data_IF_048173688995
#
_entry.id   IF_048173688995
#
_cell.length_a   1.000
_cell.length_b   1.000
_cell.length_c   1.000
_cell.angle_alpha   90.00
_cell.angle_beta   90.00
_cell.angle_gamma   90.00
#
_symmetry.space_group_name_H-M   'P 1'
#
loop_
_entity.id
_entity.type
_entity.pdbx_description
1 polymer ?
#
# COMPACT_ATOMS: atom_id res chain seq x y z
N UNK A 1 -20.67 -0.06 -17.50
CA UNK A 1 -19.53 -0.82 -17.39
C UNK A 1 -18.49 0.09 -16.32
N UNK A 2 -18.09 -0.88 -15.34
CA UNK A 2 -16.95 0.12 -14.97
C UNK A 2 -16.15 0.27 -15.94
N UNK A 3 -15.46 1.66 -16.02
CA UNK A 3 -14.45 2.32 -16.97
C UNK A 3 -13.42 1.76 -16.99
N UNK A 4 -12.92 1.39 -18.15
CA UNK A 4 -11.26 1.08 -18.69
C UNK A 4 -10.17 1.83 -17.62
N UNK A 5 -10.51 2.93 -17.08
CA UNK A 5 -9.87 3.67 -16.70
C UNK A 5 -10.16 4.26 -15.05
N UNK A 6 -9.53 3.73 -14.35
CA UNK A 6 -10.05 3.89 -12.94
C UNK A 6 -8.50 5.31 -11.96
N UNK A 7 -8.96 6.10 -11.72
CA UNK A 7 -8.56 7.12 -10.50
C UNK A 7 -7.91 6.88 -9.59
N UNK A 8 -6.50 6.50 -9.56
CA UNK A 8 -5.84 5.90 -8.73
C UNK A 8 -5.06 6.81 -8.07
N UNK A 9 -4.66 6.52 -6.74
CA UNK A 9 -3.83 7.09 -5.58
C UNK A 9 -2.59 6.41 -5.13
N UNK A 10 -1.49 6.48 -5.04
CA UNK A 10 -0.14 5.43 -4.40
C UNK A 10 -0.14 6.86 -3.27
N UNK A 11 -0.03 6.62 -2.17
CA UNK A 11 0.58 7.46 -0.97
C UNK A 11 1.50 7.40 -0.78
N UNK A 12 2.26 7.59 -0.03
CA UNK A 12 3.76 7.15 0.52
C UNK A 12 4.39 8.75 1.64
N UNK A 13 5.23 8.11 1.90
CA UNK A 13 5.92 9.64 2.80
C UNK A 13 6.45 10.55 2.41
N UNK A 14 6.50 11.95 2.62
CA UNK A 14 6.81 13.12 2.23
C UNK A 14 8.35 12.95 1.43
N UNK A 15 8.90 13.26 0.39
CA UNK A 15 10.33 12.98 -0.51
C UNK A 15 10.49 11.95 -0.77
N UNK A 16 9.30 11.01 -0.88
CA UNK A 16 9.77 9.51 -1.33
C UNK A 16 8.79 9.63 -2.99
N UNK A 17 7.84 10.40 -3.24
CA UNK A 17 7.17 10.74 -4.33
C UNK A 17 7.78 10.42 -5.61
N UNK A 18 8.88 10.98 -5.65
CA UNK A 18 9.78 10.71 -6.74
C UNK A 18 10.06 8.96 -7.66
N UNK A 19 10.48 8.40 -6.07
CA UNK A 19 10.59 6.91 -6.08
C UNK A 19 9.48 6.31 -6.57
N UNK A 20 8.31 6.47 -5.97
CA UNK A 20 6.67 5.79 -6.40
C UNK A 20 6.62 6.03 -7.54
N UNK A 21 6.01 7.68 -8.31
CA UNK A 21 6.82 7.48 -9.27
C UNK A 21 7.44 6.94 -10.15
N UNK A 22 8.41 6.70 -10.36
CA UNK A 22 8.94 5.74 -11.22
C UNK A 22 8.68 4.10 -11.18
N UNK A 23 8.43 3.97 -9.56
CA UNK A 23 7.73 2.35 -9.65
C UNK A 23 6.60 2.62 -10.36
N UNK A 24 5.76 3.33 -10.36
CA UNK A 24 4.68 3.15 -11.35
C UNK A 24 4.71 3.45 -12.88
N UNK A 25 5.62 4.11 -13.21
CA UNK A 25 6.38 3.96 -14.82
C UNK A 25 6.94 2.62 -15.22
N UNK A 26 7.77 2.49 -14.27
CA UNK A 26 8.46 1.07 -14.15
C UNK A 26 7.04 -0.27 -14.75
N UNK A 27 6.13 0.13 -13.98
CA UNK A 27 5.27 -1.06 -14.19
C UNK A 27 3.97 -0.79 -15.31
N UNK A 28 4.32 0.62 -16.08
CA UNK A 28 3.78 1.26 -17.43
C UNK A 28 2.37 2.06 -17.13
N UNK A 29 2.14 3.04 -15.83
CA UNK A 29 1.92 3.35 -15.97
C UNK A 29 2.32 5.02 -15.49
N UNK A 30 1.47 5.80 -16.47
CA UNK A 30 1.64 7.28 -16.26
C UNK A 30 1.57 8.16 -14.96
N UNK A 31 1.92 8.82 -13.75
CA UNK A 31 1.78 8.88 -12.71
C UNK A 31 2.26 10.48 -12.79
N UNK A 32 1.16 11.24 -12.04
CA UNK A 32 1.82 12.85 -11.76
C UNK A 32 1.40 13.03 -9.78
N UNK A 33 2.54 13.59 -10.00
CA UNK A 33 2.43 13.74 -7.94
C UNK A 33 1.70 15.14 -7.87
N UNK A 34 0.35 15.28 -7.10
CA UNK A 34 -0.78 16.08 -6.92
C UNK A 34 -0.74 16.85 -5.77
N UNK A 35 -0.27 16.55 -4.77
CA UNK A 35 0.12 16.80 -3.53
C UNK A 35 1.45 16.18 -2.85
N UNK A 36 1.98 16.32 -2.04
CA UNK A 36 2.98 15.90 -0.84
C UNK A 36 2.40 14.64 -0.57
N UNK A 37 3.30 13.65 -0.65
CA UNK A 37 2.63 11.97 -0.34
C UNK A 37 1.94 11.77 -1.19
N UNK A 38 1.38 12.37 -2.59
CA UNK A 38 -0.12 11.58 -3.28
C UNK A 38 0.23 11.40 -4.76
N UNK A 39 0.16 10.40 -4.87
CA UNK A 39 0.83 9.91 -6.64
C UNK A 39 -0.89 9.33 -7.37
N UNK A 40 -0.82 10.72 -8.52
CA UNK A 40 -1.88 10.37 -8.93
C UNK A 40 -1.79 9.70 -10.56
N UNK A 41 -2.64 7.94 -10.96
CA UNK A 41 -2.38 7.64 -12.27
C UNK A 41 -3.05 6.84 -12.39
N UNK A 42 -3.29 6.44 -13.55
CA UNK A 42 -4.52 5.87 -14.15
C UNK A 42 -4.63 4.57 -14.33
N UNK A 43 -5.46 3.57 -14.31
CA UNK A 43 -5.39 2.16 -14.66
C UNK A 43 -6.70 1.79 -14.32
N UNK A 44 -6.30 0.29 -15.36
CA UNK A 44 -7.74 -0.65 -15.32
C UNK A 44 -7.78 -1.80 -14.02
N UNK A 45 -8.39 -2.14 -13.92
CA UNK A 45 -8.68 -3.05 -12.31
C UNK A 45 -7.14 -4.08 -12.18
N UNK A 46 -6.24 -4.25 -13.58
CA UNK A 46 -5.25 -5.18 -13.39
C UNK A 46 -4.24 -4.18 -12.56
N UNK A 47 -4.36 -2.57 -12.87
CA UNK A 47 -3.78 -1.83 -12.27
C UNK A 47 -3.50 -1.88 -11.05
N UNK A 48 -5.27 -1.91 -10.04
CA UNK A 48 -5.28 -2.25 -8.40
C UNK A 48 -4.87 -2.94 -8.34
N UNK A 49 -4.40 -4.38 -8.89
CA UNK A 49 -3.93 -6.09 -8.83
C UNK A 49 -2.52 -5.77 -8.38
N UNK A 50 -1.68 -5.04 -9.51
CA UNK A 50 -0.37 -5.28 -10.13
C UNK A 50 0.22 -4.01 -8.84
N UNK A 51 -0.19 -2.89 -8.90
CA UNK A 51 0.18 -1.63 -8.21
C UNK A 51 0.46 -1.86 -6.34
N UNK A 52 -0.77 -2.89 -5.76
CA UNK A 52 -0.62 -3.38 -4.76
C UNK A 52 0.09 -4.30 -4.62
N UNK A 53 0.75 -4.99 -5.35
CA UNK A 53 2.23 -6.16 -5.46
C UNK A 53 3.35 -5.91 -5.49
N UNK A 54 3.24 -4.76 -6.51
CA UNK A 54 4.85 -4.29 -6.55
C UNK A 54 5.19 -2.86 -6.11
N UNK A 55 4.53 -2.14 -5.41
CA UNK A 55 5.09 -0.77 -5.24
C UNK A 55 6.01 -1.09 -3.93
N UNK A 56 7.12 -0.45 -3.51
CA UNK A 56 8.04 -1.11 -2.28
C UNK A 56 7.91 0.15 -1.69
N UNK A 57 7.72 1.45 -2.05
CA UNK A 57 7.96 2.37 -1.58
C UNK A 57 6.74 3.30 -1.29
N UNK A 58 5.88 3.20 -2.03
CA UNK A 58 4.29 3.38 -1.10
C UNK A 58 3.50 2.77 -0.09
N UNK A 59 3.06 3.58 0.47
CA UNK A 59 2.03 2.45 1.78
C UNK A 59 1.09 2.44 1.73
N UNK A 60 0.19 2.73 0.35
CA UNK A 60 -1.28 2.26 0.38
C UNK A 60 -1.73 2.55 -1.47
N UNK A 61 -2.42 1.89 -1.74
CA UNK A 61 -3.24 2.48 -3.23
C UNK A 61 -5.07 2.55 -3.03
N UNK A 62 -5.32 3.53 -3.31
CA UNK A 62 -6.63 3.78 -2.99
C UNK A 62 -7.51 4.03 -4.55
N UNK A 63 -8.34 4.12 -4.77
CA UNK A 63 -8.98 4.41 -5.81
C UNK A 63 -9.63 5.93 -5.19
N UNK A 64 -9.80 7.10 -5.97
CA UNK A 64 -10.42 8.11 -6.04
C UNK A 64 -12.14 8.28 -6.67
N UNK A 65 -12.45 7.75 -5.81
CA UNK A 65 -14.22 7.79 -5.89
C UNK A 65 -14.47 9.16 -6.91
N UNK A 66 -14.27 10.31 -5.78
CA UNK A 66 -14.28 11.23 -6.28
C UNK A 66 -13.97 12.63 -5.65
N UNK A 67 -13.60 13.63 -6.13
CA UNK A 67 -12.75 14.82 -5.51
C UNK A 67 -13.77 15.83 -5.81
N UNK A 68 -14.24 17.12 -4.59
CA UNK A 68 -14.87 18.60 -5.06
C UNK A 68 -14.42 18.89 -3.90
N UNK A 69 -14.93 20.42 -4.29
CA UNK A 69 -14.60 21.63 -3.17
C UNK A 69 -16.22 21.55 -2.06
N UNK A 70 -16.02 21.21 -0.94
CA UNK A 70 -17.04 21.32 0.19
C UNK A 70 -16.55 21.97 1.46
N UNK A 71 -17.25 23.18 1.98
CA UNK A 71 -17.39 23.81 2.90
C UNK A 71 -18.25 23.84 3.67
N UNK A 72 -19.95 22.59 3.73
CA UNK A 72 -20.78 22.91 4.65
C UNK A 72 -20.98 21.23 4.28
N UNK A 73 -22.08 20.61 4.95
CA UNK A 73 -22.48 18.90 5.59
C UNK A 73 -23.55 18.79 4.23
N UNK A 74 -24.31 20.06 3.68
CA UNK A 74 -24.96 19.36 2.98
C UNK A 74 -24.81 18.86 1.45
N UNK A 75 -23.63 19.74 0.93
CA UNK A 75 -22.35 19.38 -0.10
C UNK A 75 -22.03 18.11 0.10
N UNK A 76 -20.90 18.22 1.21
CA UNK A 76 -20.20 16.53 1.67
C UNK A 76 -21.63 15.15 1.43
N UNK A 77 -22.90 15.75 1.93
CA UNK A 77 -23.66 14.42 1.80
C UNK A 77 -24.42 14.37 0.90
N UNK A 78 -25.44 15.27 0.22
CA UNK A 78 -25.75 15.38 -1.34
C UNK A 78 -24.85 14.64 -2.62
N UNK A 79 -23.36 15.31 -2.49
CA UNK A 79 -22.24 15.38 -3.40
C UNK A 79 -22.12 13.42 -3.11
N UNK A 80 -21.56 12.89 -2.16
CA UNK A 80 -21.59 11.75 -1.37
C UNK A 80 -22.41 10.27 -2.19
N UNK A 81 -23.75 10.99 -1.52
CA UNK A 81 -25.37 10.22 -1.78
C UNK A 81 -25.23 10.23 -3.32
N UNK A 82 -24.38 11.03 -3.98
CA UNK A 82 -25.11 10.71 -5.64
C UNK A 82 -24.12 9.48 -6.39
N UNK A 83 -22.97 9.41 -5.81
CA UNK A 83 -22.23 8.34 -6.29
C UNK A 83 -22.43 7.23 -6.47
N UNK A 84 -22.12 6.63 -7.66
CA UNK A 84 -22.93 5.15 -7.45
C UNK A 84 -22.04 3.99 -6.74
N UNK A 85 -22.06 3.90 -5.22
CA UNK A 85 -21.47 3.37 -4.54
C UNK A 85 -21.53 1.61 -5.09
N UNK A 86 -23.16 1.56 -5.41
CA UNK A 86 -23.20 -0.56 -5.63
C UNK A 86 -22.15 -0.46 -6.96
N UNK A 87 -21.55 0.11 -7.65
CA UNK A 87 -20.51 -0.19 -8.60
C UNK A 87 -19.20 -1.19 -7.92
N UNK A 88 -19.00 -0.75 -6.61
CA UNK A 88 -17.87 -0.93 -6.09
C UNK A 88 -18.17 -1.97 -4.54
N UNK A 89 -19.43 -1.30 -4.21
CA UNK A 89 -20.01 -2.11 -3.26
C UNK A 89 -21.28 -2.84 -2.97
N UNK A 90 -21.21 -4.52 -2.92
CA UNK A 90 -22.22 -5.24 -3.05
C UNK A 90 -23.21 -5.34 -1.81
N UNK A 91 -24.36 -5.55 -2.09
CA UNK A 91 -25.64 -5.65 -1.19
C UNK A 91 -24.93 -6.29 0.34
N UNK A 92 -23.84 -6.79 0.24
CA UNK A 92 -23.47 -7.86 1.50
C UNK A 92 -22.46 -7.15 1.72
N UNK A 93 -21.83 -6.33 1.56
CA UNK A 93 -20.91 -5.86 1.34
C UNK A 93 -20.39 -4.71 2.70
N UNK A 94 -19.03 -4.80 3.55
CA UNK A 94 -19.01 -4.38 4.86
C UNK A 94 -18.67 -3.45 4.46
N UNK A 95 -18.81 -1.99 5.05
CA UNK A 95 -18.16 -0.65 4.58
C UNK A 95 -17.82 0.37 6.10
N UNK A 96 -16.54 0.79 5.99
CA UNK A 96 -16.17 1.57 6.82
C UNK A 96 -15.46 3.15 6.58
N UNK A 97 -16.18 3.90 7.65
CA UNK A 97 -15.96 5.22 6.88
C UNK A 97 -14.61 5.72 8.11
N UNK A 98 -13.40 5.95 7.32
CA UNK A 98 -12.54 6.76 8.06
C UNK A 98 -12.38 8.52 8.24
N UNK A 99 -11.61 9.07 8.26
CA UNK A 99 -11.48 10.47 7.60
C UNK A 99 -10.28 11.34 8.25
N UNK A 100 -9.83 12.13 7.69
CA UNK A 100 -9.27 13.14 7.94
C UNK A 100 -9.26 15.03 7.65
N UNK A 101 -9.38 15.15 8.34
CA UNK A 101 -9.37 17.20 8.16
C UNK A 101 -8.45 17.67 8.26
N UNK A 102 -7.65 18.91 7.72
CA UNK A 102 -6.43 19.28 7.42
C UNK A 102 -7.06 21.12 7.00
N UNK A 103 -6.85 21.81 7.73
CA UNK A 103 -7.24 23.53 7.08
C UNK A 103 -8.56 23.60 6.49
N UNK A 104 -9.49 22.91 7.04
CA UNK A 104 -10.67 23.19 6.17
C UNK A 104 -11.80 23.39 7.22
N UNK A 105 -13.17 23.92 6.32
CA UNK A 105 -13.99 24.32 7.16
C UNK A 105 -14.83 23.70 7.75
N UNK A 106 -15.02 22.60 7.86
CA UNK A 106 -15.25 20.93 8.08
C UNK A 106 -14.11 20.35 8.81
N UNK A 107 -14.02 20.98 9.93
CA UNK A 107 -13.17 20.25 10.40
C UNK A 107 -13.55 19.14 11.98
N UNK A 108 -14.37 18.70 11.99
CA UNK A 108 -14.94 17.72 12.90
C UNK A 108 -14.90 16.12 12.69
N UNK A 109 -13.78 15.43 12.24
CA UNK A 109 -13.82 14.28 11.67
C UNK A 109 -14.54 12.91 11.79
N UNK A 110 -15.15 13.38 12.94
CA UNK A 110 -16.63 12.19 13.23
C UNK A 110 -17.63 12.73 12.73
N UNK A 111 -17.99 13.68 12.58
CA UNK A 111 -18.87 14.18 12.51
C UNK A 111 -18.97 13.94 10.33
N UNK A 112 -17.76 14.45 10.15
CA UNK A 112 -17.52 14.39 8.25
C UNK A 112 -17.83 12.48 8.41
N UNK A 113 -17.11 12.22 8.86
CA UNK A 113 -17.20 10.52 8.98
C UNK A 113 -18.81 10.26 9.07
N UNK A 114 -19.62 10.18 10.46
CA UNK A 114 -21.03 10.42 10.03
C UNK A 114 -22.14 10.82 9.19
N UNK A 115 -21.44 11.83 8.42
CA UNK A 115 -22.50 12.25 7.12
C UNK A 115 -21.93 11.41 6.10
N UNK A 116 -20.84 11.52 5.73
CA UNK A 116 -20.47 10.24 4.66
C UNK A 116 -21.28 8.77 4.78
N UNK A 117 -20.99 7.78 5.94
CA UNK A 117 -21.54 6.86 6.16
C UNK A 117 -23.08 7.00 5.86
N UNK A 118 -23.59 8.06 6.31
CA UNK A 118 -25.47 7.96 6.06
C UNK A 118 -25.78 8.17 4.98
N UNK A 119 -25.05 8.87 3.96
CA UNK A 119 -24.88 9.21 2.63
C UNK A 119 -24.47 7.98 1.81
N UNK A 120 -23.95 7.51 2.01
CA UNK A 120 -23.30 6.18 1.69
C UNK A 120 -24.64 4.86 1.39
N UNK A 121 -25.13 4.73 2.87
CA UNK A 121 -26.26 3.64 3.55
C UNK A 121 -27.06 3.97 2.48
N UNK A 122 -28.05 5.64 2.36
CA UNK A 122 -29.22 6.00 1.29
C UNK A 122 -28.52 5.60 0.23
N UNK A 123 -27.49 5.96 -0.30
CA UNK A 123 -27.20 5.34 -2.21
C UNK A 123 -27.07 3.88 -2.41
N UNK A 124 -27.18 3.17 -1.07
CA UNK A 124 -26.88 1.56 -1.40
C UNK A 124 -28.49 0.73 -1.15
N UNK A 125 -28.73 1.61 -0.40
CA UNK A 125 -30.37 1.01 -0.07
C UNK A 125 -31.04 1.02 -1.82
N UNK A 126 -30.89 2.04 -2.24
CA UNK A 126 -31.99 2.70 -2.98
C UNK A 126 -31.08 1.88 -4.54
N UNK A 127 -30.20 1.70 -4.62
CA UNK A 127 -29.15 0.94 -5.80
C UNK A 127 -29.91 -0.18 -5.52
N UNK A 128 -29.75 -1.19 -4.19
CA UNK A 128 -29.87 -2.53 -3.93
C UNK A 128 -31.17 -3.15 -3.62
N UNK A 129 -32.37 -1.83 -4.49
CA UNK A 129 -33.53 -2.01 -3.90
C UNK A 129 -34.18 -2.75 -2.59
N UNK A 130 -32.97 -2.58 -1.45
CA UNK A 130 -33.28 -3.23 -0.19
C UNK A 130 -33.82 -1.86 1.03
N UNK A 131 -34.36 -2.61 2.18
CA UNK A 131 -34.28 -1.73 3.20
C UNK A 131 -33.20 -2.06 4.50
N UNK A 132 -32.49 -3.02 4.45
CA UNK A 132 -31.71 -3.53 4.97
C UNK A 132 -30.06 -4.04 4.30
N UNK A 133 -29.01 -3.66 4.69
CA UNK A 133 -27.31 -3.78 4.22
C UNK A 133 -27.02 -4.69 6.01
N UNK A 134 -26.81 -6.21 5.43
CA UNK A 134 -26.63 -6.96 6.31
C UNK A 134 -24.87 -6.78 6.47
N UNK A 135 -24.50 -6.00 5.80
CA UNK A 135 -22.75 -5.99 6.10
C UNK A 135 -21.55 -7.13 6.44
N UNK A 136 -22.08 -8.01 5.60
CA UNK A 136 -21.54 -9.68 6.00
C UNK A 136 -20.37 -10.28 5.07
N UNK A 137 -20.35 -9.13 3.92
CA UNK A 137 -19.62 -10.06 2.81
C UNK A 137 -18.36 -8.74 2.83
N UNK A 138 -17.20 -8.93 1.76
CA UNK A 138 -16.06 -8.70 1.90
C UNK A 138 -15.74 -6.66 2.55
N UNK A 139 -14.84 -6.41 2.45
CA UNK A 139 -14.88 -4.92 3.63
C UNK A 139 -14.13 -3.80 2.54
N UNK A 140 -14.61 -2.74 2.26
CA UNK A 140 -14.76 -2.09 1.58
C UNK A 140 -14.34 -0.82 2.75
N UNK A 141 -13.18 -0.44 2.85
CA UNK A 141 -12.84 0.93 3.68
C UNK A 141 -12.63 2.02 2.53
N UNK A 142 -13.45 2.75 3.22
CA UNK A 142 -13.65 4.51 2.52
C UNK A 142 -13.18 5.55 3.34
N UNK A 143 -12.07 6.18 2.78
CA UNK A 143 -11.60 7.61 3.39
C UNK A 143 -12.02 8.82 2.86
N UNK A 144 -12.07 9.54 3.94
CA UNK A 144 -13.20 10.94 3.60
C UNK A 144 -12.04 11.71 4.01
N UNK A 145 -10.79 12.56 2.59
CA UNK A 145 -9.90 13.42 3.17
C UNK A 145 -10.51 14.99 2.97
N UNK A 146 -10.36 15.65 3.66
CA UNK A 146 -10.91 17.02 3.70
C UNK A 146 -9.21 17.93 4.08
N UNK A 147 -8.74 18.67 3.06
CA UNK A 147 -7.87 19.44 2.81
C UNK A 147 -8.06 20.66 2.40
N UNK A 148 -8.08 21.90 2.93
CA UNK A 148 -8.06 23.18 2.48
C UNK A 148 -9.44 23.22 1.72
N UNK A 149 -10.65 22.76 2.10
CA UNK A 149 -12.14 22.90 1.75
C UNK A 149 -12.24 21.67 0.52
N UNK A 150 -11.07 21.02 -0.19
CA UNK A 150 -11.16 20.22 -1.18
C UNK A 150 -11.76 18.53 -0.38
N UNK A 151 -12.59 18.28 -0.70
CA UNK A 151 -13.36 16.91 -0.21
C UNK A 151 -12.63 15.90 -1.20
N UNK A 152 -11.90 14.62 -0.76
CA UNK A 152 -11.32 13.12 -1.65
C UNK A 152 -12.33 12.28 -0.82
N UNK A 153 -12.95 11.43 -1.46
CA UNK A 153 -13.55 10.21 -1.31
C UNK A 153 -12.84 9.30 -1.80
N UNK A 154 -12.32 8.28 -0.96
CA UNK A 154 -10.68 7.23 -1.51
C UNK A 154 -11.43 6.16 -0.52
N UNK A 155 -11.65 5.06 -1.74
CA UNK A 155 -11.60 3.53 -1.41
C UNK A 155 -10.43 2.83 -1.28
N UNK A 156 -9.91 2.33 -0.27
CA UNK A 156 -8.74 1.57 0.55
C UNK A 156 -8.89 0.13 -0.79
N UNK A 157 -7.80 0.21 -1.34
CA UNK A 157 -8.01 -1.56 -2.02
C UNK A 157 -6.48 -2.36 -1.31
N UNK A 158 -6.12 -1.86 -0.26
CA UNK A 158 -4.79 -2.18 0.19
C UNK A 158 -4.93 -2.84 1.47
N UNK A 159 -5.85 -2.06 2.56
CA UNK A 159 -6.36 -2.44 4.00
C UNK A 159 -4.71 -2.61 4.84
N UNK A 160 -4.26 -3.30 5.25
CA UNK A 160 -3.16 -3.17 6.00
C UNK A 160 -1.84 -2.14 5.15
N UNK A 161 -1.07 -1.32 5.45
CA UNK A 161 -0.57 -0.76 5.04
C UNK A 161 0.70 -1.15 4.00
N UNK A 162 1.42 -1.22 2.93
CA UNK A 162 1.98 -1.71 2.28
C UNK A 162 3.41 -2.10 2.96
N UNK A 163 3.18 -0.96 4.08
CA UNK A 163 4.71 -1.61 4.48
C UNK A 163 4.64 -3.03 5.15
N UNK A 164 3.35 -3.48 5.55
CA UNK A 164 3.54 -4.69 6.36
C UNK A 164 3.68 -5.89 5.54
N UNK A 165 4.66 -6.11 4.46
CA UNK A 165 5.01 -7.30 3.30
C UNK A 165 4.47 -8.63 4.23
N UNK A 166 4.76 -9.10 5.24
CA UNK A 166 4.23 -10.13 6.20
C UNK A 166 5.30 -11.05 6.80
N UNK A 167 6.32 -10.24 6.81
CA UNK A 167 7.58 -11.04 7.37
C UNK A 167 8.60 -11.01 8.52
N UNK A 168 7.93 -9.70 9.24
CA UNK A 168 7.82 -9.52 10.39
C UNK A 168 6.49 -9.14 11.33
N UNK A 169 7.09 -9.96 12.65
CA UNK A 169 6.12 -10.19 13.70
C UNK A 169 6.13 -9.10 14.23
N UNK A 170 5.01 -8.71 14.80
CA UNK A 170 4.40 -7.66 15.38
C UNK A 170 4.90 -7.15 16.82
N UNK A 171 6.29 -7.37 17.08
CA UNK A 171 6.85 -7.59 18.60
C UNK A 171 8.30 -7.07 18.51
N UNK A 172 8.83 -6.06 17.51
CA UNK A 172 9.99 -5.43 17.78
C UNK A 172 10.03 -3.85 18.27
N UNK A 173 10.71 -3.19 18.74
CA UNK A 173 10.82 -1.88 19.12
C UNK A 173 11.15 -1.02 18.09
N UNK A 174 10.83 -0.33 17.68
CA UNK A 174 11.05 0.83 16.88
C UNK A 174 12.23 0.09 15.18
N UNK A 175 11.95 -0.97 14.60
CA UNK A 175 12.72 -0.60 13.47
C UNK A 175 12.54 0.23 12.03
N UNK A 176 12.84 0.48 11.62
CA UNK A 176 12.46 1.11 10.52
C UNK A 176 11.27 0.67 9.51
N UNK A 177 10.77 1.42 8.99
CA UNK A 177 9.77 0.94 8.34
C UNK A 177 10.19 0.60 7.09
N UNK A 178 9.95 -0.86 6.33
CA UNK A 178 10.42 -1.39 5.21
C UNK A 178 10.11 -0.41 3.82
N UNK A 179 9.10 0.25 3.88
CA UNK A 179 8.99 1.35 2.50
C UNK A 179 10.19 2.06 2.95
N UNK A 180 10.44 2.69 3.84
CA UNK A 180 11.68 3.20 3.91
C UNK A 180 13.06 2.81 3.59
N UNK A 181 13.23 1.57 4.19
CA UNK A 181 14.38 0.73 3.76
C UNK A 181 14.12 0.38 2.39
N UNK A 182 13.06 0.01 1.51
CA UNK A 182 13.22 0.12 0.28
C UNK A 182 13.71 1.22 -0.71
N UNK A 183 13.48 2.29 0.19
CA UNK A 183 13.71 3.61 -0.74
C UNK A 183 15.21 3.94 -0.23
N UNK A 184 15.62 3.56 0.59
CA UNK A 184 16.78 4.07 0.64
C UNK A 184 17.88 2.76 0.12
N UNK A 185 17.72 1.93 -0.09
CA UNK A 185 18.09 0.80 -1.58
C UNK A 185 18.58 1.55 -2.85
N UNK A 186 17.29 2.08 -3.14
CA UNK A 186 17.28 2.60 -3.76
C UNK A 186 17.39 3.88 -4.74
N UNK A 187 17.67 4.45 -3.40
CA UNK A 187 18.57 5.43 -3.43
C UNK A 187 20.23 5.92 -3.25
N UNK A 188 19.98 4.73 -2.85
CA UNK A 188 21.72 4.59 -3.16
C UNK A 188 22.33 3.99 -4.29
N UNK A 189 21.45 3.87 -5.05
CA UNK A 189 21.85 2.75 -6.73
C UNK A 189 22.28 1.83 -6.41
N UNK A 190 22.46 0.83 -4.88
CA UNK A 190 22.69 -0.38 -5.10
C UNK A 190 21.94 -1.15 -6.78
N UNK A 191 23.23 -2.17 -7.02
CA UNK A 191 22.19 -3.09 -8.02
C UNK A 191 22.80 -4.65 -7.32
N UNK A 192 22.06 -5.47 -7.62
CA UNK A 192 23.01 -7.27 -7.50
C UNK A 192 23.86 -7.21 -7.59
N UNK A 193 24.14 -6.93 -8.70
CA UNK A 193 26.23 -7.14 -8.82
C UNK A 193 27.28 -6.55 -8.14
N UNK A 194 26.32 -5.80 -7.08
CA UNK A 194 27.54 -4.66 -5.83
C UNK A 194 27.53 -5.60 -4.89
N UNK A 195 28.60 -5.67 -4.32
CA UNK A 195 28.14 -6.20 -2.65
C UNK A 195 27.61 -4.70 -1.66
N UNK A 196 26.65 -5.18 -0.99
CA UNK A 196 25.87 -4.47 0.21
C UNK A 196 26.16 -4.61 1.38
N UNK A 197 26.60 -4.02 2.64
CA UNK A 197 27.04 -4.16 3.77
C UNK A 197 26.23 -3.43 4.65
N UNK A 198 25.13 -4.16 5.32
CA UNK A 198 24.67 -2.78 6.61
C UNK A 198 25.22 -3.21 7.85
N UNK A 199 25.85 -2.36 8.17
CA UNK A 199 26.65 -2.55 9.55
C UNK A 199 25.92 -2.75 10.46
N UNK A 200 24.71 -1.77 10.97
CA UNK A 200 23.99 -1.64 11.89
C UNK A 200 22.73 -1.95 11.77
N UNK A 201 22.52 -3.43 10.98
CA UNK A 201 21.26 -4.04 10.35
C UNK A 201 20.20 -4.10 11.13
N UNK A 202 20.42 -4.37 12.78
CA UNK A 202 19.18 -4.68 13.86
C UNK A 202 18.52 -5.88 13.15
N UNK A 203 17.20 -5.93 12.96
CA UNK A 203 16.20 -7.07 12.59
C UNK A 203 16.43 -6.83 11.36
N UNK A 204 17.57 -6.18 10.16
CA UNK A 204 17.34 -7.01 8.72
C UNK A 204 16.84 -6.60 8.07
N UNK A 205 15.97 -5.35 7.94
CA UNK A 205 15.29 -4.54 6.97
C UNK A 205 15.74 -4.17 5.75
N UNK A 206 16.53 -3.62 5.48
CA UNK A 206 17.54 -2.73 4.96
C UNK A 206 18.54 -3.88 4.03
N UNK A 207 18.83 -5.11 4.38
CA UNK A 207 19.40 -6.38 3.92
C UNK A 207 18.25 -6.94 3.41
N UNK A 208 17.15 -7.37 3.74
CA UNK A 208 15.92 -8.21 3.50
C UNK A 208 15.44 -7.57 1.95
N UNK A 209 15.07 -5.77 2.18
CA UNK A 209 14.69 -5.29 1.02
C UNK A 209 15.47 -5.16 0.19
N UNK A 210 16.78 -4.70 0.23
CA UNK A 210 17.64 -5.35 -0.52
C UNK A 210 17.61 -6.81 -1.37
N UNK A 211 17.29 -7.35 -0.31
CA UNK A 211 17.02 -8.63 -1.81
C UNK A 211 15.89 -9.18 -2.14
N UNK A 212 14.97 -8.33 -1.92
CA UNK A 212 13.52 -8.75 -2.39
C UNK A 212 13.66 -7.86 -3.95
N UNK A 213 14.87 -6.72 -3.55
CA UNK A 213 14.81 -5.81 -4.87
C UNK A 213 15.70 -7.00 -5.95
N UNK A 214 16.99 -7.57 -5.53
CA UNK A 214 18.03 -7.82 -6.24
C UNK A 214 17.61 -8.93 -6.99
N UNK A 215 16.49 -9.94 -6.25
CA UNK A 215 15.24 -10.95 -6.59
C UNK A 215 13.83 -10.46 -7.63
N UNK A 216 14.37 -9.35 -7.76
CA UNK A 216 12.80 -8.55 -8.09
C UNK A 216 11.88 -9.34 -7.99
N UNK A 217 11.65 -9.62 -6.54
CA UNK A 217 10.53 -10.25 -5.30
C UNK A 217 9.47 -9.33 -5.47
N UNK A 218 7.84 -9.59 -5.61
CA UNK A 218 6.98 -8.23 -5.33
C UNK A 218 7.11 -8.46 -3.78
N UNK A 219 7.11 -7.03 -3.30
CA UNK A 219 6.66 -6.82 -1.76
C UNK A 219 5.47 -7.20 -0.84
N UNK A 220 4.63 -7.41 -2.42
CA UNK A 220 3.09 -7.86 -1.64
C UNK A 220 2.95 -9.62 -1.88
N UNK A 221 4.05 -10.17 -2.21
CA UNK A 221 3.41 -11.42 -2.82
C UNK A 221 3.21 -12.79 -1.81
N UNK A 222 3.75 -12.21 -0.50
CA UNK A 222 3.21 -12.96 0.54
C UNK A 222 1.93 -12.49 1.72
N UNK A 223 1.33 -11.65 1.28
CA UNK A 223 0.40 -10.87 1.65
C UNK A 223 -0.93 -11.11 1.10
N UNK A 224 -2.40 -10.48 1.86
CA UNK A 224 -3.69 -10.39 1.41
C UNK A 224 -4.01 -8.93 1.45
N UNK A 225 -4.89 -8.76 0.05
CA UNK A 225 -5.23 -7.04 -0.27
C UNK A 225 -7.06 -7.67 -0.05
N UNK A 226 -7.72 -6.74 0.74
CA UNK A 226 -9.13 -6.98 1.33
C UNK A 226 -9.70 -6.58 -0.93
N UNK A 227 -9.21 -5.67 -1.51
CA UNK A 227 -9.63 -6.08 -2.46
C UNK A 227 -9.32 -7.49 -3.32
N UNK A 228 -8.95 -8.33 -3.28
CA UNK A 228 -8.78 -9.30 -3.89
C UNK A 228 -10.12 -10.55 -3.75
N UNK A 229 -11.33 -10.05 -2.57
CA UNK A 229 -12.19 -10.40 -2.50
C UNK A 229 -13.55 -9.40 -2.89
N UNK A 230 -13.22 -8.52 -3.42
CA UNK A 230 -14.39 -7.76 -4.02
C UNK A 230 -15.19 -7.77 -5.50
N UNK A 231 -16.43 -8.06 -5.55
CA UNK A 231 -17.43 -8.51 -6.28
C UNK A 231 -17.13 -8.05 -8.12
N UNK A 232 -16.39 -6.85 -7.94
CA UNK A 232 -16.26 -5.58 -9.22
C UNK A 232 -15.06 -6.51 -9.38
N UNK A 233 -14.22 -6.98 -9.07
CA UNK A 233 -12.68 -7.30 -9.47
C UNK A 233 -12.28 -9.20 -9.92
N UNK A 234 -12.44 -9.45 -10.74
CA UNK A 234 -12.44 -11.00 -10.99
C UNK A 234 -11.15 -11.16 -10.45
N UNK A 235 -11.40 -12.53 -9.44
CA UNK A 235 -10.79 -13.59 -9.29
C UNK A 235 -9.29 -13.55 -10.64
N UNK A 236 -9.55 -14.23 -11.58
CA UNK A 236 -8.50 -14.14 -12.40
C UNK A 236 -7.38 -12.96 -12.13
N UNK A 237 -8.21 -11.60 -12.45
CA UNK A 237 -7.01 -10.72 -12.86
C UNK A 237 -5.91 -10.62 -11.39
N UNK A 238 -6.31 -10.82 -10.35
CA UNK A 238 -5.56 -11.20 -9.53
C UNK A 238 -4.77 -12.48 -9.24
N UNK A 239 -5.07 -13.47 -9.69
CA UNK A 239 -4.20 -14.93 -9.83
C UNK A 239 -3.22 -14.60 -10.70
N UNK A 240 -3.90 -13.78 -12.06
CA UNK A 240 -2.77 -13.79 -13.00
C UNK A 240 -1.81 -12.64 -12.71
N UNK A 241 -1.92 -11.50 -11.97
CA UNK A 241 -1.16 -10.56 -11.26
C UNK A 241 -0.27 -11.14 -10.37
N UNK A 242 -0.43 -12.21 -9.62
CA UNK A 242 0.43 -12.76 -8.94
C UNK A 242 1.17 -14.05 -9.63
N UNK A 243 0.94 -14.32 -10.36
CA UNK A 243 1.33 -15.37 -11.60
C UNK A 243 2.82 -14.60 -12.30
N UNK A 244 2.24 -13.21 -12.53
CA UNK A 244 3.22 -12.19 -13.11
C UNK A 244 4.54 -12.21 -12.01
N UNK A 245 4.04 -11.92 -10.93
CA UNK A 245 5.04 -11.78 -9.79
C UNK A 245 6.12 -12.85 -9.77
N UNK A 246 5.52 -14.08 -10.11
CA UNK A 246 6.52 -15.27 -9.32
C UNK A 246 7.40 -15.23 -10.63
N UNK A 247 6.85 -15.23 -12.18
CA UNK A 247 7.18 -15.38 -13.51
C UNK A 247 8.36 -14.17 -13.44
N UNK A 248 8.37 -13.39 -12.95
CA UNK A 248 9.51 -12.02 -13.15
C UNK A 248 10.34 -12.52 -11.98
N UNK A 249 10.71 -13.11 -11.20
CA UNK A 249 11.38 -13.54 -10.04
C UNK A 249 12.80 -14.16 -10.57
N UNK A 250 14.27 -12.83 -10.16
CA UNK A 250 15.21 -14.03 -10.47
C UNK A 250 16.19 -14.37 -9.81
N UNK A 251 16.95 -15.31 -10.25
CA UNK A 251 18.00 -16.37 -9.10
C UNK A 251 18.41 -15.22 -8.12
N UNK A 252 18.94 -15.95 -6.99
CA UNK A 252 19.87 -15.49 -6.14
C UNK A 252 21.20 -14.95 -6.80
N UNK A 253 21.48 -13.65 -6.64
CA UNK A 253 23.05 -13.44 -6.83
C UNK A 253 24.34 -13.96 -6.57
N UNK A 254 25.41 -14.06 -6.91
CA UNK A 254 26.23 -14.62 -6.93
C UNK A 254 26.98 -14.88 -5.44
N UNK A 255 26.97 -13.34 -4.96
CA UNK A 255 27.49 -12.96 -3.28
C UNK A 255 26.10 -12.70 -2.42
N UNK A 256 26.38 -12.74 -1.66
CA UNK A 256 25.58 -12.75 -0.25
C UNK A 256 25.69 -11.14 0.19
N UNK A 257 24.42 -11.10 0.26
CA UNK A 257 24.18 -9.32 1.03
C UNK A 257 24.71 -9.32 2.61
N UNK A 258 25.64 -8.18 2.94
CA UNK A 258 26.27 -8.92 4.12
C UNK A 258 25.23 -8.12 5.26
N UNK A 259 25.04 -8.11 6.44
CA UNK A 259 24.31 -7.48 7.97
C UNK A 259 24.72 -7.55 9.06
N UNK A 260 25.37 -6.87 9.66
CA UNK A 260 26.42 -6.92 10.76
C UNK A 260 25.32 -6.23 12.31
N UNK A 261 25.86 -6.60 13.17
CA UNK A 261 25.03 -6.10 14.49
C UNK A 261 26.12 -6.59 15.39
N UNK A 262 26.02 -5.89 16.79
CA UNK A 262 26.66 -5.73 17.88
C UNK A 262 25.61 -6.75 18.62
N UNK A 263 24.55 -6.90 18.65
CA UNK A 263 23.68 -7.68 19.65
C UNK A 263 23.34 -9.01 18.97
N UNK A 264 23.19 -10.12 18.92
CA UNK A 264 23.18 -11.48 18.99
C UNK A 264 21.82 -11.66 18.40
N UNK A 265 21.12 -11.01 19.80
CA UNK A 265 19.74 -11.20 19.92
C UNK A 265 19.09 -10.90 18.80
N UNK A 266 19.45 -9.47 18.44
CA UNK A 266 18.45 -8.72 17.34
C UNK A 266 18.82 -9.84 16.05
N UNK A 267 20.03 -10.23 15.99
CA UNK A 267 19.83 -11.05 14.51
C UNK A 267 19.41 -12.33 14.61
N UNK A 268 19.08 -12.78 15.75
CA UNK A 268 17.65 -14.26 15.67
C UNK A 268 16.91 -13.56 15.00
N UNK A 269 16.08 -12.37 15.64
CA UNK A 269 14.92 -12.01 14.92
C UNK A 269 15.76 -11.46 13.41
N UNK A 270 16.99 -10.91 12.83
CA UNK A 270 16.89 -10.32 11.36
C UNK A 270 16.99 -12.02 10.83
N UNK A 271 17.50 -12.67 11.36
CA UNK A 271 17.60 -14.17 10.49
C UNK A 271 16.56 -15.16 10.57
N UNK A 272 15.35 -14.68 11.48
CA UNK A 272 13.41 -14.90 11.13
C UNK A 272 13.24 -14.29 10.06
N UNK A 273 13.18 -13.25 9.93
CA UNK A 273 12.48 -12.31 9.55
C UNK A 273 13.01 -12.83 7.31
N UNK A 274 14.25 -12.96 7.33
CA UNK A 274 14.86 -13.47 6.19
C UNK A 274 13.97 -14.39 5.64
N UNK A 275 13.94 -15.63 6.38
CA UNK A 275 13.28 -16.61 6.11
C UNK A 275 12.53 -16.64 5.99
N UNK A 276 11.31 -15.58 6.77
CA UNK A 276 9.84 -15.71 6.31
C UNK A 276 9.60 -14.48 4.97
N UNK A 277 10.77 -13.92 4.54
CA UNK A 277 10.96 -12.85 3.19
C UNK A 277 10.66 -14.06 2.29
N UNK A 278 11.49 -14.79 2.32
CA UNK A 278 11.99 -16.03 1.64
C UNK A 278 13.33 -15.81 0.79
N UNK A 279 14.31 -15.03 1.63
CA UNK A 279 15.37 -14.67 1.01
C UNK A 279 16.25 -14.93 2.16
N UNK A 280 16.38 -15.96 2.94
CA UNK A 280 17.22 -16.44 3.66
C UNK A 280 18.91 -16.56 3.32
N UNK A 281 18.67 -17.73 2.19
CA UNK A 281 19.76 -17.66 1.33
C UNK A 281 20.83 -16.58 1.06
N UNK A 282 19.80 -15.45 0.91
CA UNK A 282 20.85 -14.37 -0.10
C UNK A 282 21.61 -13.64 1.09
N UNK A 283 21.25 -13.41 2.05
CA UNK A 283 21.81 -12.63 3.49
C UNK A 283 22.99 -13.29 4.43
N UNK A 284 24.07 -13.04 4.46
CA UNK A 284 24.71 -13.37 5.87
C UNK A 284 24.66 -12.88 6.64
N UNK A 285 24.18 -13.06 8.10
CA UNK A 285 24.13 -12.04 9.11
C UNK A 285 25.34 -12.62 10.10
N UNK A 286 25.87 -11.57 10.63
CA UNK A 286 26.90 -11.61 11.54
C UNK A 286 27.51 -10.76 13.03
N UNK A 287 27.16 -11.18 14.25
CA UNK A 287 27.18 -10.19 15.20
C UNK A 287 29.02 -10.12 14.86
N UNK A 288 29.26 -8.58 14.60
CA UNK A 288 30.29 -7.65 15.05
C UNK A 288 30.31 -6.34 15.34
N UNK A 289 31.30 -5.91 16.15
CA UNK A 289 31.04 -4.16 16.24
C UNK A 289 31.93 -3.68 14.71
N UNK A 290 30.81 -2.62 14.60
CA UNK A 290 31.38 -1.72 13.50
C UNK A 290 33.01 -1.04 13.52
N UNK A 291 33.11 -0.63 14.40
CA UNK A 291 34.43 -1.36 15.03
C UNK A 291 36.11 -2.14 14.24
N UNK A 292 35.22 -3.01 14.26
CA UNK A 292 36.24 -4.33 13.84
C UNK A 292 35.60 -4.56 12.31
N UNK A 293 34.82 -3.88 11.66
CA UNK A 293 34.61 -3.87 10.08
C UNK A 293 36.15 -3.43 9.13
N UNK A 294 36.79 -2.61 9.67
CA UNK A 294 37.76 -2.03 8.92
C UNK A 294 39.37 -2.21 9.16
#
# INVERSE_FOLDING_TARGET
SMSDSIPLIATTAFGLESLVKRELEDLGYKANVISPGWIRFEADLSGICRTNLWLRTADRVVIQINSFECKDFDTLFETTKAIAWDEWIPKDGQFVVTGRSIQSQLSSVPACQRSVKKAMVESLLKAHRTTVLPETGSLHKVEIALIKDQAWLLLDTTGPSLHKRGYRPATATAPIKETLAAAMVQLSFWNPDRPLLDPFCGTGTIPIEAALIGRNMAPGMYRDFPSADWHCIPKEIWRDARTESLDLMKQPGSERLLGTDNDDKILIAARKNATLAGVADDIHFQQREFKDLL
#
